data_IF_461283119938
#
_entry.id   IF_461283119938
#
_cell.length_a   1.000
_cell.length_b   1.000
_cell.length_c   1.000
_cell.angle_alpha   90.00
_cell.angle_beta   90.00
_cell.angle_gamma   90.00
#
_symmetry.space_group_name_H-M   'P 1'
#
loop_
_entity.id
_entity.type
_entity.pdbx_description
1 polymer ?
#
# COMPACT_ATOMS: atom_id res chain seq x y z
N UNK A 1 32.58 -55.15 -64.79
CA UNK A 1 31.38 -55.86 -64.74
C UNK A 1 30.67 -55.43 -63.67
N UNK A 2 29.48 -54.66 -62.94
CA UNK A 2 28.46 -55.08 -62.09
C UNK A 2 29.03 -55.63 -60.60
N UNK A 3 29.01 -54.86 -59.59
CA UNK A 3 27.87 -54.15 -59.06
C UNK A 3 28.20 -53.87 -57.55
N UNK A 4 27.30 -52.50 -57.17
CA UNK A 4 27.19 -51.50 -55.95
C UNK A 4 26.62 -52.40 -54.78
N UNK A 5 26.95 -52.44 -53.45
CA UNK A 5 26.26 -52.60 -52.44
C UNK A 5 26.44 -51.04 -51.61
N UNK A 6 25.54 -50.53 -51.55
CA UNK A 6 24.90 -49.32 -51.01
C UNK A 6 24.47 -49.94 -49.27
N UNK A 7 24.86 -49.70 -48.40
CA UNK A 7 24.56 -48.89 -47.09
C UNK A 7 24.16 -48.31 -46.65
N UNK A 8 22.42 -48.20 -46.92
CA UNK A 8 21.94 -47.09 -45.82
C UNK A 8 21.65 -47.13 -45.00
N UNK A 9 22.78 -46.21 -43.97
CA UNK A 9 22.60 -45.88 -42.41
C UNK A 9 21.05 -45.39 -42.00
N UNK A 10 20.66 -46.04 -41.14
CA UNK A 10 19.19 -45.76 -40.21
C UNK A 10 19.46 -44.60 -39.62
N UNK A 11 18.85 -43.45 -40.25
CA UNK A 11 18.76 -42.14 -39.99
C UNK A 11 17.31 -41.89 -38.90
N UNK A 12 17.61 -42.01 -37.28
CA UNK A 12 16.37 -41.72 -36.99
C UNK A 12 15.82 -40.22 -36.83
N UNK A 13 15.06 -39.91 -37.13
CA UNK A 13 14.48 -38.79 -37.16
C UNK A 13 14.69 -38.19 -36.22
N UNK A 14 15.41 -37.06 -35.99
CA UNK A 14 15.68 -36.00 -35.07
C UNK A 14 14.36 -35.06 -34.28
N UNK A 15 13.65 -35.75 -33.04
CA UNK A 15 12.73 -34.28 -33.13
C UNK A 15 12.85 -32.59 -33.37
N UNK A 16 11.68 -32.42 -33.76
CA UNK A 16 11.73 -30.90 -33.95
C UNK A 16 12.21 -30.40 -32.89
N UNK A 17 12.61 -29.05 -32.76
CA UNK A 17 13.24 -28.43 -32.19
C UNK A 17 11.99 -27.44 -31.77
N UNK A 18 11.19 -27.87 -30.30
CA UNK A 18 10.28 -27.28 -29.71
C UNK A 18 10.83 -25.72 -29.40
N UNK A 19 10.67 -24.94 -30.60
CA UNK A 19 10.69 -23.68 -30.06
C UNK A 19 9.28 -23.17 -29.65
N UNK A 20 9.32 -23.15 -28.74
CA UNK A 20 7.85 -22.49 -28.27
C UNK A 20 7.46 -21.15 -29.02
N UNK A 21 6.25 -20.39 -29.74
CA UNK A 21 6.15 -19.57 -30.28
C UNK A 21 7.04 -18.65 -29.01
N UNK A 22 7.11 -17.40 -29.43
CA UNK A 22 7.35 -15.98 -28.60
C UNK A 22 6.15 -15.70 -27.63
N UNK A 23 5.51 -16.06 -26.47
CA UNK A 23 5.09 -15.42 -25.63
C UNK A 23 4.20 -13.97 -26.32
N UNK A 24 3.01 -14.32 -26.67
CA UNK A 24 2.28 -13.14 -26.91
C UNK A 24 2.57 -11.88 -25.61
N UNK A 25 2.62 -10.94 -26.25
CA UNK A 25 2.87 -9.78 -25.38
C UNK A 25 1.68 -9.37 -24.12
N UNK A 26 1.25 -10.99 -23.34
CA UNK A 26 -0.12 -10.47 -22.46
C UNK A 26 0.59 -9.06 -21.39
N UNK A 27 -0.53 -8.17 -21.73
CA UNK A 27 0.06 -6.95 -20.63
C UNK A 27 0.69 -7.72 -19.35
N UNK A 28 2.13 -6.78 -19.59
CA UNK A 28 2.93 -7.14 -18.37
C UNK A 28 2.17 -7.37 -16.84
N UNK A 29 2.27 -8.83 -16.16
CA UNK A 29 1.79 -9.50 -15.20
C UNK A 29 2.23 -8.11 -13.74
N UNK A 30 1.64 -6.94 -13.61
CA UNK A 30 1.70 -6.10 -11.97
C UNK A 30 2.68 -6.74 -11.20
N UNK A 31 3.81 -6.10 -11.21
CA UNK A 31 5.11 -6.79 -10.31
C UNK A 31 4.75 -6.43 -9.01
N UNK A 32 5.44 -6.96 -8.29
CA UNK A 32 5.06 -6.42 -6.45
C UNK A 32 5.64 -4.81 -6.32
N UNK A 33 6.57 -4.27 -7.25
CA UNK A 33 6.81 -2.67 -7.28
C UNK A 33 5.91 -1.82 -7.67
N UNK A 34 5.25 -2.82 -9.01
CA UNK A 34 4.22 -2.21 -9.94
C UNK A 34 2.62 -1.79 -8.82
N UNK A 35 2.57 -3.00 -7.84
CA UNK A 35 1.50 -2.92 -6.66
C UNK A 35 2.01 -2.15 -5.82
N UNK A 36 2.88 -1.93 -5.22
CA UNK A 36 3.63 -1.05 -4.48
C UNK A 36 3.12 0.33 -4.86
N UNK A 37 3.20 0.77 -5.90
CA UNK A 37 3.50 1.90 -6.69
C UNK A 37 1.47 2.48 -6.99
N UNK A 38 1.03 0.82 -7.32
CA UNK A 38 -0.66 1.46 -7.83
C UNK A 38 -1.09 1.41 -6.37
N UNK A 39 -0.71 1.05 -5.54
CA UNK A 39 -1.71 1.53 -4.33
C UNK A 39 -1.90 2.60 -3.60
N UNK A 40 -0.82 3.64 -3.99
CA UNK A 40 -0.93 4.91 -3.69
C UNK A 40 -2.41 5.44 -4.33
N UNK A 41 -2.38 5.28 -5.81
CA UNK A 41 -4.13 5.29 -6.54
C UNK A 41 -4.85 5.72 -5.92
N UNK A 42 -5.05 4.05 -5.29
CA UNK A 42 -6.46 3.68 -4.27
C UNK A 42 -6.40 4.02 -2.83
N UNK A 43 -5.66 4.11 -2.45
CA UNK A 43 -5.42 4.69 -1.03
C UNK A 43 -5.73 6.08 -0.94
N UNK A 44 -5.27 7.18 -2.31
CA UNK A 44 -5.64 8.14 -2.41
C UNK A 44 -7.44 8.27 -2.59
N UNK A 45 -7.54 7.48 -4.09
CA UNK A 45 -9.42 7.30 -4.07
C UNK A 45 -10.15 7.27 -2.64
N UNK A 46 -9.40 5.92 -2.00
CA UNK A 46 -10.08 6.09 -0.61
C UNK A 46 -10.29 7.14 0.59
N UNK A 47 -8.91 8.02 0.26
CA UNK A 47 -9.03 8.97 1.52
C UNK A 47 -9.79 10.06 0.86
N UNK A 48 -10.03 10.41 -0.21
CA UNK A 48 -10.84 11.62 -0.93
C UNK A 48 -12.27 11.42 -0.82
N UNK A 49 -12.82 10.09 -1.13
CA UNK A 49 -13.88 9.71 -0.56
C UNK A 49 -14.30 10.15 0.81
N UNK A 50 -13.44 9.52 1.82
CA UNK A 50 -13.32 9.38 3.46
C UNK A 50 -13.63 10.69 3.93
N UNK A 51 -12.60 11.80 3.26
CA UNK A 51 -12.44 12.64 3.59
C UNK A 51 -13.54 14.02 3.02
N UNK A 52 -14.53 13.47 2.24
CA UNK A 52 -15.39 14.06 1.42
C UNK A 52 -16.50 14.08 2.65
N UNK A 53 -16.69 12.50 2.84
CA UNK A 53 -17.57 11.96 4.14
C UNK A 53 -17.67 12.65 5.37
N UNK A 54 -16.32 12.85 6.23
CA UNK A 54 -16.02 13.04 7.15
C UNK A 54 -16.03 15.16 7.25
N UNK A 55 -15.77 15.43 6.26
CA UNK A 55 -16.09 17.13 6.03
C UNK A 55 -17.85 17.34 5.77
N UNK A 56 -18.69 17.11 5.34
CA UNK A 56 -19.89 16.70 5.57
C UNK A 56 -20.51 16.52 6.56
N UNK A 57 -19.90 15.67 7.68
CA UNK A 57 -20.22 15.47 9.37
C UNK A 57 -19.94 16.68 9.87
N UNK A 58 -18.53 16.60 9.73
CA UNK A 58 -18.07 18.01 10.72
C UNK A 58 -16.70 18.46 9.71
N UNK A 59 -16.80 19.92 9.54
CA UNK A 59 -15.72 20.38 8.79
C UNK A 59 -14.69 20.61 9.86
N UNK A 60 -14.75 21.07 11.06
CA UNK A 60 -13.46 21.02 11.73
C UNK A 60 -12.67 19.74 12.39
N UNK A 61 -13.54 18.60 12.78
CA UNK A 61 -12.65 17.39 12.77
C UNK A 61 -12.40 17.10 11.42
N UNK A 62 -12.97 17.23 9.96
CA UNK A 62 -12.10 16.48 9.29
C UNK A 62 -11.04 17.25 9.26
N UNK A 63 -10.47 18.56 8.92
CA UNK A 63 -9.54 19.31 8.88
C UNK A 63 -8.62 19.19 9.86
N UNK A 64 -8.60 19.38 11.21
CA UNK A 64 -8.10 18.82 12.32
C UNK A 64 -7.43 17.42 12.65
N UNK A 65 -8.26 16.93 12.20
CA UNK A 65 -8.00 15.00 12.53
C UNK A 65 -7.84 14.35 11.43
N UNK A 66 -8.69 14.29 10.57
CA UNK A 66 -8.64 13.46 9.07
C UNK A 66 -7.51 13.90 8.09
N UNK A 67 -7.36 14.80 7.76
CA UNK A 67 -6.46 15.61 6.42
C UNK A 67 -4.62 15.51 7.51
N UNK A 68 -5.09 15.06 8.58
CA UNK A 68 -3.43 14.79 9.04
C UNK A 68 -3.33 13.15 9.22
N UNK A 69 -4.27 12.53 9.39
CA UNK A 69 -4.06 10.97 9.15
C UNK A 69 -4.02 11.05 7.73
N UNK A 70 -4.21 11.68 6.40
CA UNK A 70 -4.15 11.51 4.98
C UNK A 70 -2.65 12.16 5.03
N UNK A 71 -2.62 13.19 5.28
CA UNK A 71 -1.14 13.63 4.81
C UNK A 71 0.11 12.51 5.89
N UNK A 72 -0.39 11.59 6.86
CA UNK A 72 0.70 10.76 7.42
C UNK A 72 0.52 9.89 6.57
N UNK A 73 -0.50 9.34 6.23
CA UNK A 73 -0.42 7.97 5.28
C UNK A 73 0.18 8.20 3.40
N UNK A 74 0.20 9.71 2.99
CA UNK A 74 0.04 10.08 2.18
C UNK A 74 1.92 10.10 1.91
N UNK A 75 2.45 11.14 2.96
CA UNK A 75 4.01 10.72 3.31
C UNK A 75 4.62 9.59 3.14
N UNK A 76 4.01 8.23 3.66
CA UNK A 76 4.21 7.00 2.79
C UNK A 76 5.25 6.01 3.39
N UNK A 77 5.75 5.29 2.89
CA UNK A 77 7.08 4.47 2.81
C UNK A 77 7.23 3.41 1.58
N UNK A 78 7.89 2.12 2.11
CA UNK A 78 8.05 1.06 1.28
C UNK A 78 6.78 0.39 0.40
N UNK A 79 5.68 0.73 0.84
CA UNK A 79 4.57 0.12 0.70
C UNK A 79 4.98 -1.47 0.44
N UNK A 80 5.30 -2.42 1.41
CA UNK A 80 5.95 -3.47 1.67
C UNK A 80 4.88 -4.54 2.14
N UNK A 81 4.00 -4.27 2.80
CA UNK A 81 2.82 -4.54 2.98
C UNK A 81 2.11 -5.06 1.76
N UNK A 82 1.79 -4.12 0.81
CA UNK A 82 1.16 -4.02 0.01
C UNK A 82 1.76 -4.90 -1.04
N UNK A 83 3.18 -4.81 -1.33
CA UNK A 83 3.50 -5.87 -2.40
C UNK A 83 3.50 -7.39 -1.52
N UNK A 84 3.79 -7.32 -0.71
CA UNK A 84 3.77 -8.73 0.17
C UNK A 84 2.02 -9.04 0.06
N UNK A 85 1.26 -8.46 0.21
CA UNK A 85 -0.06 -8.65 -0.36
C UNK A 85 -0.51 -9.39 -1.86
N UNK A 86 0.01 -8.67 -2.37
CA UNK A 86 0.06 -8.65 -4.34
C UNK A 86 0.84 -10.26 -4.54
N UNK A 87 2.47 -10.26 -3.93
CA UNK A 87 2.64 -11.74 -4.33
C UNK A 87 2.23 -13.04 -3.42
N UNK A 88 1.60 -12.85 -2.50
CA UNK A 88 0.62 -13.92 -1.70
C UNK A 88 -0.44 -14.08 -2.65
N UNK A 89 -1.43 -13.16 -3.30
CA UNK A 89 -2.48 -13.20 -4.32
C UNK A 89 -1.78 -13.98 -5.78
N UNK A 90 -0.57 -13.20 -6.19
CA UNK A 90 0.07 -14.29 -7.07
C UNK A 90 0.19 -15.55 -6.71
N UNK A 91 1.05 -15.66 -6.04
CA UNK A 91 1.40 -17.45 -5.62
C UNK A 91 0.43 -18.40 -5.41
N UNK A 92 -0.76 -17.11 -4.69
CA UNK A 92 -2.29 -18.16 -4.86
C UNK A 92 -3.26 -18.73 -6.14
N UNK A 93 -2.48 -18.22 -7.22
CA UNK A 93 -3.05 -18.46 -8.86
C UNK A 93 -3.83 -16.86 -8.91
N UNK A 94 -3.75 -16.04 -8.13
CA UNK A 94 -4.59 -14.80 -8.78
C UNK A 94 -3.79 -14.06 -9.93
N UNK A 95 -4.85 -13.81 -11.35
CA UNK A 95 -4.56 -13.54 -12.20
C UNK A 95 -5.77 -12.25 -12.74
N UNK A 96 -5.30 -11.41 -13.71
CA UNK A 96 -6.42 -10.51 -14.05
C UNK A 96 -6.32 -8.93 -13.32
N UNK A 97 -7.79 -9.04 -13.05
CA UNK A 97 -7.70 -7.58 -12.26
C UNK A 97 -7.22 -7.12 -10.55
N UNK A 98 -6.40 -6.69 -11.03
CA UNK A 98 -5.63 -6.85 -9.22
C UNK A 98 -6.71 -5.64 -8.23
N UNK A 99 -7.79 -5.13 -8.62
CA UNK A 99 -8.43 -3.95 -7.95
C UNK A 99 -8.19 -4.75 -6.50
N UNK A 100 -8.98 -5.91 -6.31
CA UNK A 100 -9.22 -6.06 -5.17
C UNK A 100 -8.25 -6.36 -4.15
N UNK A 101 -7.28 -6.68 -4.58
CA UNK A 101 -5.70 -7.43 -3.95
C UNK A 101 -5.01 -5.61 -3.39
N UNK A 102 -5.24 -4.92 -4.37
CA UNK A 102 -4.65 -3.53 -4.21
C UNK A 102 -5.71 -2.56 -3.39
N UNK A 103 -6.98 -2.89 -3.00
CA UNK A 103 -7.84 -2.50 -2.32
C UNK A 103 -7.50 -2.90 -0.86
N UNK A 104 -7.41 -4.52 -0.74
CA UNK A 104 -6.73 -4.95 0.34
C UNK A 104 -5.57 -3.96 1.09
N UNK A 105 -4.60 -3.79 0.12
CA UNK A 105 -3.05 -3.48 0.27
C UNK A 105 -3.31 -1.66 0.41
N UNK A 106 -4.32 -1.08 0.27
CA UNK A 106 -4.31 0.56 0.64
C UNK A 106 -4.76 0.24 2.37
N UNK A 107 -5.97 -0.86 2.67
CA UNK A 107 -6.70 -1.32 3.90
C UNK A 107 -5.13 -1.45 4.76
N UNK A 108 -3.82 -2.57 4.77
CA UNK A 108 -3.14 -2.51 4.93
C UNK A 108 -2.41 -1.16 5.35
N UNK A 109 -2.37 -0.66 4.99
CA UNK A 109 -1.70 0.63 4.90
C UNK A 109 -2.33 1.91 5.42
N UNK A 110 -3.07 1.59 5.19
CA UNK A 110 -4.34 2.52 7.00
C UNK A 110 -3.68 1.97 7.80
N UNK A 111 -4.16 0.79 8.70
CA UNK A 111 -3.79 -0.41 9.85
C UNK A 111 -2.34 -0.04 9.96
N UNK A 112 -1.49 0.21 9.00
CA UNK A 112 -0.21 0.49 9.25
C UNK A 112 -0.11 1.73 9.72
N UNK A 113 -0.89 2.85 9.37
CA UNK A 113 -0.60 4.25 9.94
C UNK A 113 -1.49 3.85 11.24
N UNK A 114 -2.37 3.55 11.55
CA UNK A 114 -3.28 3.43 13.31
C UNK A 114 -2.15 3.13 13.70
N UNK A 115 -1.46 1.90 13.80
CA UNK A 115 -0.58 1.39 14.09
C UNK A 115 0.51 2.47 15.09
N UNK A 116 1.01 3.04 13.87
CA UNK A 116 2.42 3.74 14.01
C UNK A 116 2.17 5.13 15.44
N UNK A 117 0.51 5.39 14.80
CA UNK A 117 0.05 6.59 15.71
C UNK A 117 -0.45 6.35 17.27
N UNK A 118 -0.79 5.21 17.01
CA UNK A 118 -0.88 4.72 18.56
C UNK A 118 0.03 4.34 19.49
N UNK A 119 1.14 3.70 18.70
CA UNK A 119 2.65 3.42 18.97
C UNK A 119 3.52 4.00 19.42
N UNK A 120 3.55 5.68 18.25
CA UNK A 120 4.35 6.94 18.51
C UNK A 120 3.70 7.65 20.10
N UNK A 121 2.30 7.41 20.54
CA UNK A 121 1.81 7.45 21.62
C UNK A 121 1.73 6.66 22.93
N UNK A 122 2.13 5.73 23.44
CA UNK A 122 2.10 4.62 23.78
C UNK A 122 4.01 4.49 24.39
N UNK A 123 4.86 5.04 23.28
CA UNK A 123 6.43 5.18 23.65
C UNK A 123 6.60 6.11 23.93
N UNK A 124 5.47 7.34 23.89
CA UNK A 124 6.19 8.40 23.99
C UNK A 124 7.10 9.28 22.89
N UNK A 125 7.17 8.86 22.00
CA UNK A 125 7.96 8.93 20.50
C UNK A 125 7.31 10.45 20.15
N UNK A 126 8.32 11.78 20.49
CA UNK A 126 7.79 13.20 19.86
C UNK A 126 8.16 13.13 18.21
N UNK A 127 9.10 11.97 17.37
CA UNK A 127 9.30 12.31 16.48
C UNK A 127 8.78 11.06 15.35
N UNK A 128 8.38 10.98 14.31
CA UNK A 128 8.02 10.15 13.10
C UNK A 128 8.73 10.50 11.87
N UNK A 129 9.45 9.65 10.92
CA UNK A 129 9.88 9.81 9.72
C UNK A 129 10.28 11.68 9.46
N UNK A 130 11.27 11.98 10.63
CA UNK A 130 11.65 13.22 10.16
C UNK A 130 10.86 14.68 10.66
N UNK A 131 9.80 14.40 10.89
CA UNK A 131 8.47 14.85 11.73
C UNK A 131 7.69 14.41 12.63
N UNK A 132 7.36 16.08 13.34
CA UNK A 132 6.73 15.63 14.73
C UNK A 132 5.73 14.46 15.09
N UNK A 133 5.55 13.66 15.82
CA UNK A 133 4.55 12.83 15.81
C UNK A 133 3.21 13.91 15.93
N UNK A 134 1.82 12.72 15.78
CA UNK A 134 1.00 13.04 16.01
C UNK A 134 0.20 13.81 16.96
N UNK A 135 0.48 13.35 17.88
CA UNK A 135 0.09 14.28 19.42
C UNK A 135 0.89 15.06 19.73
N UNK A 136 2.38 14.98 18.98
CA UNK A 136 3.11 16.52 19.63
C UNK A 136 2.57 17.20 18.71
N UNK A 137 2.25 17.31 17.23
CA UNK A 137 1.30 18.19 16.25
C UNK A 137 0.61 19.16 16.74
N UNK A 138 -0.58 18.08 17.07
CA UNK A 138 -1.79 18.34 17.61
C UNK A 138 -1.90 18.89 19.30
N UNK A 139 -0.82 18.74 19.90
CA UNK A 139 -0.45 19.22 21.37
C UNK A 139 -0.26 20.55 21.17
N UNK A 140 1.02 21.15 19.84
CA UNK A 140 1.72 22.19 19.41
C UNK A 140 0.25 23.17 18.88
N UNK A 141 -0.77 22.92 18.17
CA UNK A 141 -1.25 23.61 18.07
C UNK A 141 -2.43 24.15 19.12
N UNK A 142 -2.95 23.16 19.77
CA UNK A 142 -3.83 23.32 20.97
C UNK A 142 -3.56 24.42 21.53
N UNK A 143 -1.95 24.18 22.15
CA UNK A 143 -1.31 25.53 22.86
C UNK A 143 -1.68 26.69 21.84
N UNK A 144 -0.94 26.90 20.56
CA UNK A 144 -0.74 28.28 19.59
C UNK A 144 -1.89 28.77 19.40
N UNK A 145 -2.68 28.02 19.73
CA UNK A 145 -4.63 28.58 19.55
C UNK A 145 -5.26 28.90 20.43
N UNK A 146 -4.72 29.17 21.75
CA UNK A 146 -4.81 29.64 23.12
C UNK A 146 -6.10 29.00 23.36
N UNK A 147 -6.22 27.59 23.19
CA UNK A 147 -7.07 26.64 23.86
C UNK A 147 -7.02 26.36 25.13
N UNK A 148 -8.29 26.28 25.93
CA UNK A 148 -8.40 25.79 27.24
C UNK A 148 -7.83 24.28 27.39
N UNK A 149 -7.18 24.19 28.63
CA UNK A 149 -6.40 22.85 29.47
C UNK A 149 -5.70 22.71 28.65
N UNK A 150 -5.16 21.13 29.19
CA UNK A 150 -3.67 20.53 29.16
C UNK A 150 -3.45 20.53 27.48
N UNK A 151 -2.53 20.97 26.75
CA UNK A 151 -2.32 20.71 25.21
C UNK A 151 -1.80 19.06 25.36
N UNK A 152 -1.39 18.76 26.15
CA UNK A 152 -0.43 17.28 26.07
C UNK A 152 -1.62 16.36 25.93
N UNK A 153 -2.63 16.32 27.22
CA UNK A 153 -3.73 15.61 27.35
C UNK A 153 -4.57 15.60 25.85
N UNK A 154 -5.04 16.90 25.38
CA UNK A 154 -5.75 16.76 24.32
C UNK A 154 -4.85 16.29 22.63
N UNK A 155 -3.48 16.44 22.96
CA UNK A 155 -2.59 16.13 21.44
C UNK A 155 -2.72 14.49 21.81
N UNK A 156 -3.00 13.80 23.07
CA UNK A 156 -2.97 12.36 22.99
C UNK A 156 -4.11 11.62 23.03
N UNK A 157 -5.27 12.17 23.19
CA UNK A 157 -6.69 12.32 23.47
C UNK A 157 -6.97 12.18 21.52
N UNK A 158 -6.79 12.66 21.31
CA UNK A 158 -6.98 13.43 19.68
C UNK A 158 -5.98 12.44 18.59
N UNK A 159 -5.08 11.90 18.83
CA UNK A 159 -4.20 11.19 18.74
C UNK A 159 -4.61 9.74 18.56
N UNK A 160 -4.87 9.07 20.11
CA UNK A 160 -5.73 8.11 19.56
C UNK A 160 -6.61 7.92 18.98
N UNK A 161 -7.52 8.81 19.09
CA UNK A 161 -9.35 9.28 18.28
C UNK A 161 -8.57 9.12 16.49
N UNK A 162 -7.66 9.77 16.50
CA UNK A 162 -7.35 9.97 14.62
C UNK A 162 -6.66 7.96 14.20
N UNK A 163 -6.32 7.29 15.44
CA UNK A 163 -5.51 6.13 15.43
C UNK A 163 -6.62 5.15 14.87
N UNK A 164 -7.86 5.66 15.69
CA UNK A 164 -9.07 4.74 15.70
C UNK A 164 -9.57 4.74 14.35
N UNK A 165 -9.73 6.53 13.96
CA UNK A 165 -10.48 6.57 12.39
C UNK A 165 -9.70 5.65 11.22
N UNK A 166 -8.55 6.01 11.15
CA UNK A 166 -7.37 4.92 10.57
C UNK A 166 -8.34 3.46 10.34
N UNK A 167 -8.48 2.68 11.52
CA UNK A 167 -9.06 1.60 11.53
C UNK A 167 -10.39 1.23 10.99
N UNK A 168 -11.18 2.60 10.71
CA UNK A 168 -12.78 2.43 10.72
C UNK A 168 -12.61 2.22 8.80
#
# INVERSE_FOLDING_TARGET
MRTTKSEKGLRMPGLPPMVAPPAERVDDPLTASGAANAVGTVLEEVLDERLRHSRAVDPVFARELADRLAALTARGGKRLRTAFAHCGWRAAGGSGDATAVLRTGAALELLQACALVHDDVMDGSVQRRGAPALHVDLARRHWAAGMHGSSESFGTSAAVLTGDLALA
#
